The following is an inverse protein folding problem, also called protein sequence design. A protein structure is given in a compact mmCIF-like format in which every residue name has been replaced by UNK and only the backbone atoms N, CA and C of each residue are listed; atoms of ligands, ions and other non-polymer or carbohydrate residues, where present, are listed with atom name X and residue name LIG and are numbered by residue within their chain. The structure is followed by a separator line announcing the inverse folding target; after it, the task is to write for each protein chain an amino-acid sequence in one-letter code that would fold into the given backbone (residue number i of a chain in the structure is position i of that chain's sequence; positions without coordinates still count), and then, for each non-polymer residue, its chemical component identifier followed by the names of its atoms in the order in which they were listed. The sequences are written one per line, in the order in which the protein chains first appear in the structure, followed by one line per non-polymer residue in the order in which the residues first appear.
data_IF_303636882085
#
_entry.id   IF_303636882085
#
_cell.length_a   1.000
_cell.length_b   1.000
_cell.length_c   1.000
_cell.angle_alpha   90.00
_cell.angle_beta   90.00
_cell.angle_gamma   90.00
#
_symmetry.space_group_name_H-M   'P 1'
#
loop_
_entity.id
_entity.type
_entity.pdbx_description
1 polymer ?
#
# COMPACT_ATOMS: atom_id res chain seq x y z
N UNK A 1 12.02 -4.89 26.31
CA UNK A 1 10.91 -4.23 25.42
C UNK A 1 11.34 -3.67 24.27
N UNK A 2 12.35 -1.99 24.61
CA UNK A 2 13.40 -1.18 23.24
C UNK A 2 13.77 -2.15 22.33
N UNK A 3 14.98 -3.18 23.31
CA UNK A 3 15.86 -3.65 22.16
C UNK A 3 15.01 -4.66 21.31
N UNK A 4 13.75 -5.34 21.98
CA UNK A 4 13.12 -6.17 20.79
C UNK A 4 12.82 -5.40 19.63
N UNK A 5 11.81 -4.00 20.38
CA UNK A 5 11.22 -3.40 19.33
C UNK A 5 12.19 -2.93 17.79
N UNK A 6 13.69 -2.69 18.71
CA UNK A 6 14.83 -2.23 17.71
C UNK A 6 15.26 -3.07 16.64
N UNK A 7 15.27 -4.27 17.03
CA UNK A 7 15.21 -5.66 16.48
C UNK A 7 14.12 -5.74 15.77
N UNK A 8 13.01 -5.43 15.57
CA UNK A 8 11.97 -5.16 15.12
C UNK A 8 11.91 -4.80 13.93
N UNK A 9 12.37 -3.26 14.44
CA UNK A 9 12.49 -2.18 13.10
C UNK A 9 13.88 -2.50 12.71
N UNK A 10 14.63 -2.47 13.34
CA UNK A 10 16.21 -3.23 12.10
C UNK A 10 15.89 -4.20 11.03
N UNK A 11 15.23 -5.58 11.74
CA UNK A 11 14.55 -6.57 10.72
C UNK A 11 13.68 -6.17 9.56
N UNK A 12 12.89 -5.06 9.93
CA UNK A 12 11.67 -4.56 8.81
C UNK A 12 12.17 -3.61 7.95
N UNK A 13 13.28 -2.92 8.16
CA UNK A 13 14.27 -1.98 7.68
C UNK A 13 15.15 -3.15 6.42
N UNK A 14 15.67 -3.70 7.65
CA UNK A 14 16.76 -4.91 6.42
C UNK A 14 15.75 -5.57 5.39
N UNK A 15 14.97 -6.10 5.87
CA UNK A 15 14.20 -6.59 4.62
C UNK A 15 14.11 -5.82 3.56
N UNK A 16 13.44 -4.58 4.19
CA UNK A 16 13.25 -3.32 2.95
C UNK A 16 13.82 -3.12 2.39
N UNK A 17 15.71 -3.18 2.65
CA UNK A 17 16.89 -2.91 2.01
C UNK A 17 17.26 -3.47 1.50
N UNK A 18 16.93 -5.13 1.96
CA UNK A 18 18.19 -6.48 1.20
C UNK A 18 16.71 -7.31 0.69
N UNK A 19 15.10 -6.80 0.32
CA UNK A 19 14.69 -7.08 -0.33
C UNK A 19 15.37 -6.60 -1.63
N UNK A 20 16.13 -7.33 -2.07
CA UNK A 20 16.32 -6.83 -3.64
C UNK A 20 15.10 -6.91 -4.24
N UNK A 21 14.92 -5.50 -5.21
CA UNK A 21 12.90 -5.38 -5.16
C UNK A 21 12.33 -6.44 -6.19
N UNK A 22 12.27 -7.32 -5.17
CA UNK A 22 11.58 -8.78 -5.54
C UNK A 22 11.99 -8.80 -7.04
N UNK A 23 13.07 -8.94 -7.58
CA UNK A 23 13.36 -8.99 -8.48
C UNK A 23 12.15 -8.67 -9.40
N UNK A 24 11.34 -7.58 -9.42
CA UNK A 24 10.62 -7.16 -10.51
C UNK A 24 10.97 -6.90 -11.85
N UNK A 25 11.81 -7.39 -12.61
CA UNK A 25 11.96 -7.24 -14.11
C UNK A 25 10.59 -6.12 -14.67
N UNK A 26 11.41 -5.11 -14.76
CA UNK A 26 9.93 -3.77 -15.67
C UNK A 26 10.22 -4.91 -16.89
N UNK A 27 8.64 -5.42 -16.69
CA UNK A 27 8.34 -5.71 -17.98
C UNK A 27 8.04 -4.60 -18.48
N UNK A 28 8.96 -4.39 -19.20
CA UNK A 28 8.64 -3.40 -20.83
C UNK A 28 8.12 -4.12 -21.40
N UNK A 29 7.25 -5.23 -21.78
CA UNK A 29 5.86 -5.72 -22.33
C UNK A 29 4.48 -5.08 -21.93
N UNK A 30 4.16 -5.03 -20.81
CA UNK A 30 3.29 -5.03 -20.14
C UNK A 30 2.27 -3.59 -20.26
N UNK A 31 3.29 -2.61 -20.55
CA UNK A 31 2.60 -1.35 -21.23
C UNK A 31 2.32 -0.51 -20.55
N UNK A 32 2.38 -0.79 -18.76
CA UNK A 32 2.22 0.15 -18.15
C UNK A 32 2.94 -0.20 -16.70
N UNK A 33 2.91 1.09 -15.82
CA UNK A 33 3.66 0.96 -14.91
C UNK A 33 3.03 -0.25 -13.68
N UNK A 34 4.27 -0.84 -12.85
CA UNK A 34 3.55 -1.69 -11.75
C UNK A 34 4.22 -1.50 -10.50
N UNK A 35 3.57 -1.59 -9.63
CA UNK A 35 4.14 -1.34 -8.16
C UNK A 35 4.31 -2.48 -7.38
N UNK A 36 5.42 -2.01 -6.34
CA UNK A 36 5.28 -3.65 -5.62
C UNK A 36 5.61 -2.64 -4.32
N UNK A 37 5.58 -3.50 -2.98
CA UNK A 37 5.98 -3.22 -1.71
C UNK A 37 5.38 -3.49 -0.85
N UNK A 38 5.12 -2.93 0.53
CA UNK A 38 4.42 -3.13 1.87
C UNK A 38 3.23 -2.05 1.37
N UNK A 39 2.43 -2.20 0.42
CA UNK A 39 1.64 -0.98 0.06
C UNK A 39 0.40 -1.71 -0.45
N UNK A 40 -0.81 -1.13 -0.74
CA UNK A 40 -2.09 -1.41 -1.06
C UNK A 40 -2.93 -0.96 -2.21
N UNK A 41 -2.28 -1.53 -3.64
CA UNK A 41 -2.10 -2.83 -3.62
C UNK A 41 -0.22 -3.37 -3.04
N UNK A 42 -0.41 -4.46 -3.04
CA UNK A 42 1.52 -5.07 -2.63
C UNK A 42 2.10 -5.82 -3.87
N UNK A 43 1.17 -5.59 -5.32
CA UNK A 43 1.50 -5.58 -6.32
C UNK A 43 0.55 -5.31 -7.13
N UNK A 44 0.41 -4.49 -8.18
CA UNK A 44 0.16 -3.68 -8.62
C UNK A 44 0.12 -2.96 -10.01
N UNK A 45 -1.09 -3.04 -10.90
CA UNK A 45 -1.14 -2.31 -12.67
C UNK A 45 -1.42 -1.30 -12.45
N UNK A 46 -0.60 0.21 -12.70
CA UNK A 46 -1.49 1.29 -13.06
C UNK A 46 -2.58 1.27 -13.81
N UNK A 47 -3.47 2.29 -13.09
CA UNK A 47 -4.36 2.64 -13.69
C UNK A 47 -4.07 4.08 -14.44
N UNK A 48 -4.44 4.39 -15.94
CA UNK A 48 -3.90 5.56 -16.10
C UNK A 48 -4.97 6.20 -16.74
N UNK A 49 -4.98 7.70 -17.09
CA UNK A 49 -5.71 8.36 -17.61
C UNK A 49 -5.85 8.35 -19.08
N UNK A 50 -6.56 9.37 -20.09
CA UNK A 50 -6.82 9.51 -21.25
C UNK A 50 -5.03 10.02 -21.54
N UNK A 51 -4.40 10.68 -20.53
CA UNK A 51 -2.71 11.19 -21.00
C UNK A 51 -1.73 10.49 -20.75
N UNK A 52 -2.06 9.60 -19.62
CA UNK A 52 -1.03 8.24 -19.31
C UNK A 52 -0.47 8.40 -17.71
N UNK A 53 -1.08 9.43 -17.44
CA UNK A 53 -0.68 10.09 -16.02
C UNK A 53 -1.64 8.61 -14.50
N UNK A 54 -1.08 8.52 -13.78
CA UNK A 54 -1.45 7.35 -12.67
C UNK A 54 -2.07 7.87 -11.95
N UNK A 55 -3.56 7.15 -12.29
CA UNK A 55 -4.85 8.14 -11.29
C UNK A 55 -4.95 6.66 -10.34
N UNK A 56 -4.34 6.11 -9.74
CA UNK A 56 -4.54 4.51 -9.24
C UNK A 56 -3.54 3.34 -9.27
N UNK A 57 -3.94 2.24 -8.53
CA UNK A 57 -3.61 1.07 -8.50
C UNK A 57 -4.66 -0.33 -8.52
N UNK A 58 -4.39 -1.24 -9.50
CA UNK A 58 -5.27 -2.43 -8.82
C UNK A 58 -4.10 -3.45 -8.92
N UNK A 59 -4.58 -4.17 -8.11
CA UNK A 59 -3.76 -5.70 -7.64
C UNK A 59 -3.98 -6.53 -6.29
N UNK A 60 -3.69 -7.71 -6.10
CA UNK A 60 -3.61 -8.10 -4.90
C UNK A 60 -2.83 -7.62 -3.79
N UNK A 61 -3.78 -7.48 -2.32
CA UNK A 61 -3.40 -7.13 -1.08
C UNK A 61 -2.76 -8.20 -0.01
N UNK A 62 -1.82 -7.82 0.65
CA UNK A 62 -1.77 -8.97 1.93
C UNK A 62 -2.68 -9.66 2.79
N UNK A 63 -4.25 -9.15 2.61
CA UNK A 63 -5.01 -9.98 3.12
C UNK A 63 -5.45 -10.39 2.28
N UNK A 64 -4.94 -11.53 1.03
CA UNK A 64 -5.13 -12.10 0.11
C UNK A 64 -6.77 -11.87 -0.67
N UNK A 65 -6.66 -10.94 -0.65
CA UNK A 65 -7.80 -10.21 -2.06
C UNK A 65 -7.33 -9.25 -2.86
N UNK A 66 -8.38 -8.35 -3.01
CA UNK A 66 -7.93 -7.42 -4.37
C UNK A 66 -8.28 -5.90 -3.79
N UNK A 67 -7.39 -4.92 -3.89
CA UNK A 67 -7.41 -3.55 -4.04
C UNK A 67 -7.68 -2.65 -5.10
N UNK A 68 -8.47 -2.16 -5.30
CA UNK A 68 -8.40 -0.38 -6.43
C UNK A 68 -8.35 0.75 -5.60
N UNK A 69 -7.60 1.25 -5.63
CA UNK A 69 -6.80 2.48 -4.95
C UNK A 69 -7.02 3.56 -5.94
N UNK A 70 -7.15 4.67 -5.79
CA UNK A 70 -7.57 5.25 -6.63
C UNK A 70 -7.23 7.14 -5.87
N UNK A 71 -6.56 7.45 -6.41
CA UNK A 71 -5.78 9.14 -6.33
C UNK A 71 -6.89 10.46 -6.58
N UNK A 72 -7.49 11.50 -5.97
CA UNK A 72 -8.28 12.28 -6.07
C UNK A 72 -7.75 13.38 -6.97
N UNK A 73 -6.41 13.50 -7.38
CA UNK A 73 -5.48 13.77 -8.50
C UNK A 73 -4.95 12.69 -9.05
N UNK A 74 -4.80 12.70 -10.29
CA UNK A 74 -3.26 11.97 -11.22
C UNK A 74 -1.69 12.28 -9.83
N UNK A 75 -1.23 10.85 -9.85
CA UNK A 75 -0.16 11.08 -9.17
C UNK A 75 1.08 11.94 -9.44
N UNK A 76 1.29 12.65 -8.40
CA UNK A 76 2.29 13.97 -8.52
C UNK A 76 3.75 13.52 -8.10
N UNK A 77 4.70 13.84 -8.59
CA UNK A 77 5.62 13.34 -8.18
C UNK A 77 6.32 14.19 -7.01
N UNK A 78 7.31 14.54 -6.16
CA UNK A 78 7.71 14.71 -4.91
C UNK A 78 6.45 15.77 -4.30
N UNK A 79 5.07 14.85 -4.27
CA UNK A 79 4.30 15.55 -3.63
C UNK A 79 3.22 14.50 -2.75
N UNK A 80 2.20 14.74 -1.84
CA UNK A 80 1.30 14.30 -1.21
C UNK A 80 0.21 13.92 -1.89
N UNK A 81 0.01 12.96 -2.44
CA UNK A 81 -1.04 12.36 -3.35
C UNK A 81 -1.93 11.36 -2.40
N UNK A 82 -3.43 12.44 -2.36
CA UNK A 82 -4.35 11.53 -1.30
C UNK A 82 -4.70 10.86 -2.33
N UNK A 83 -5.37 9.57 -1.51
CA UNK A 83 -6.34 8.54 -2.57
C UNK A 83 -7.17 7.90 -1.46
N UNK A 84 -8.36 7.56 -1.99
CA UNK A 84 -9.16 6.34 -1.36
C UNK A 84 -8.63 5.00 -2.15
N UNK A 85 -9.28 3.81 -1.03
CA UNK A 85 -9.43 2.50 -1.95
C UNK A 85 -10.62 1.80 -1.26
N UNK A 86 -11.08 1.07 -2.29
CA UNK A 86 -11.94 -0.07 -2.32
C UNK A 86 -10.85 -1.83 -2.27
N UNK A 87 -11.29 -2.75 -1.40
CA UNK A 87 -11.09 -3.61 -1.83
C UNK A 87 -11.68 -4.96 -1.03
N UNK A 88 -11.16 -6.21 -0.91
CA UNK A 88 -11.47 -7.24 -0.61
C UNK A 88 -10.61 -7.58 0.85
N UNK A 89 -10.26 -8.39 1.53
CA UNK A 89 -9.57 -9.15 2.29
C UNK A 89 -10.21 -10.41 2.34
N UNK A 90 -9.55 -11.60 2.04
CA UNK A 90 -9.78 -13.66 2.01
C UNK A 90 -10.81 -13.60 0.83
N UNK A 91 -10.61 -12.80 -0.14
CA UNK A 91 -11.35 -12.78 -1.31
C UNK A 91 -12.69 -11.92 -0.98
N UNK A 92 -13.59 -12.11 -0.16
CA UNK A 92 -15.06 -11.91 0.30
C UNK A 92 -15.49 -10.79 1.32
N UNK A 93 -14.35 -10.27 2.31
CA UNK A 93 -14.14 -9.59 3.14
C UNK A 93 -14.39 -7.99 2.53
N UNK A 94 -15.09 -7.17 2.39
CA UNK A 94 -15.12 -5.76 1.84
C UNK A 94 -14.08 -4.95 2.83
N UNK A 95 -13.54 -4.14 1.90
CA UNK A 95 -12.97 -2.47 2.76
C UNK A 95 -12.76 -1.44 2.35
N UNK A 96 -12.91 -0.52 3.13
CA UNK A 96 -12.66 0.61 2.26
C UNK A 96 -12.11 1.28 3.20
N UNK A 97 -10.71 2.42 2.29
CA UNK A 97 -9.77 3.08 3.28
C UNK A 97 -9.60 4.37 2.40
N UNK A 98 -8.83 5.29 3.19
CA UNK A 98 -8.53 6.43 2.87
C UNK A 98 -6.84 6.46 3.21
N UNK A 99 -6.18 7.26 2.35
CA UNK A 99 -4.62 7.97 3.13
C UNK A 99 -3.29 8.59 2.34
N UNK A 100 -2.17 8.85 2.17
CA UNK A 100 -1.84 9.33 1.34
C UNK A 100 -0.62 8.73 1.14
N UNK A 101 0.11 8.83 -0.11
CA UNK A 101 1.37 8.91 -0.75
C UNK A 101 2.31 9.94 -1.13
N UNK A 102 3.48 9.24 -0.90
CA UNK A 102 4.14 10.69 -1.43
C UNK A 102 5.52 9.69 -2.06
N UNK A 103 5.87 10.45 -3.35
CA UNK A 103 6.44 9.55 -4.91
C UNK A 103 7.80 10.58 -5.00
N UNK A 104 8.57 9.67 -3.81
CA UNK A 104 9.78 10.11 -4.14
C UNK A 104 10.79 9.63 -5.71
N UNK A 105 11.21 10.34 -6.43
CA UNK A 105 11.77 9.91 -7.58
C UNK A 105 13.62 9.36 -7.13
N UNK A 106 14.00 8.38 -7.09
CA UNK A 106 15.43 7.63 -7.09
C UNK A 106 16.42 8.18 -8.35
N UNK A 107 17.93 7.59 -7.34
CA UNK A 107 18.22 8.29 -8.64
C UNK A 107 18.14 7.28 -9.86
N UNK A 108 17.90 5.92 -9.77
CA UNK A 108 17.91 4.74 -10.88
C UNK A 108 16.50 5.30 -11.82
N UNK A 109 15.88 6.32 -11.89
CA UNK A 109 15.03 6.45 -12.78
C UNK A 109 13.34 5.77 -11.65
N UNK A 110 13.68 4.81 -10.64
CA UNK A 110 12.73 4.30 -10.05
C UNK A 110 12.00 5.25 -9.22
N UNK A 111 10.90 5.14 -8.73
CA UNK A 111 9.92 5.91 -7.70
C UNK A 111 9.47 5.44 -6.68
N UNK A 112 9.89 5.19 -4.92
CA UNK A 112 9.44 5.21 -4.34
C UNK A 112 8.43 6.10 -3.67
N UNK A 113 7.64 4.99 -3.81
CA UNK A 113 6.03 5.66 -3.12
C UNK A 113 6.28 5.42 -1.16
N UNK A 114 5.99 6.09 -0.65
CA UNK A 114 6.21 6.32 1.04
C UNK A 114 4.64 6.72 1.68
N UNK A 115 3.77 6.18 2.06
CA UNK A 115 2.59 6.54 2.25
C UNK A 115 2.33 5.92 4.01
N UNK A 116 1.20 6.67 4.25
CA UNK A 116 0.40 6.12 5.27
C UNK A 116 -1.32 6.17 4.81
N UNK A 117 -2.46 5.25 5.43
CA UNK A 117 -3.78 5.49 5.33
C UNK A 117 -4.09 4.67 6.44
N UNK A 118 -5.76 4.16 6.57
CA UNK A 118 -6.23 3.74 7.16
C UNK A 118 -7.64 3.40 6.58
N UNK A 119 -7.90 1.54 6.91
CA UNK A 119 -9.40 1.27 6.42
C UNK A 119 -9.87 0.74 7.48
N UNK A 120 -11.00 0.57 7.19
CA UNK A 120 -12.34 -0.12 7.82
C UNK A 120 -13.14 -1.48 7.21
N UNK A 121 -13.26 -2.18 7.65
CA UNK A 121 -14.08 -3.34 6.94
C UNK A 121 -14.86 -3.91 8.09
N UNK A 122 -16.02 -4.10 7.44
CA UNK A 122 -17.54 -4.94 8.28
C UNK A 122 -16.72 -5.88 9.87
N UNK A 123 -15.83 -6.17 9.24
CA UNK A 123 -14.82 -7.29 10.30
C UNK A 123 -14.38 -6.84 11.69
N UNK A 124 -13.75 -5.46 10.99
CA UNK A 124 -12.87 -5.14 12.09
C UNK A 124 -14.14 -4.19 13.25
N UNK A 125 -15.09 -3.90 12.45
CA UNK A 125 -16.07 -3.33 13.59
C UNK A 125 -16.88 -4.38 14.16
N UNK A 126 -17.09 -5.34 13.58
CA UNK A 126 -17.81 -6.81 14.16
C UNK A 126 -16.64 -7.02 14.93
N UNK A 127 -15.84 -6.82 14.91
CA UNK A 127 -14.57 -7.12 16.32
C UNK A 127 -14.56 -6.19 17.40
N UNK A 128 -14.98 -4.90 17.28
CA UNK A 128 -14.99 -4.01 17.54
C UNK A 128 -16.52 -4.09 19.07
N UNK A 129 -16.94 -3.86 18.10
CA UNK A 129 -18.16 -4.44 18.82
C UNK A 129 -18.04 -5.78 19.90
N UNK A 130 -17.78 -7.06 19.38
CA UNK A 130 -18.21 -8.24 20.28
C UNK A 130 -17.39 -7.79 21.55
N UNK A 131 -15.84 -7.32 21.09
CA UNK A 131 -14.47 -7.53 21.81
C UNK A 131 -14.04 -5.75 22.39
N UNK A 132 -14.72 -5.21 23.07
CA UNK A 132 -14.45 -4.00 22.96
C UNK A 132 -12.89 -3.32 24.10
N UNK A 133 -12.11 -4.44 24.29
CA UNK A 133 -11.07 -4.46 24.59
C UNK A 133 -10.37 -4.59 23.55
N UNK A 134 -10.44 -5.06 22.63
CA UNK A 134 -9.53 -5.16 20.94
C UNK A 134 -9.92 -4.36 20.34
N UNK A 135 -10.66 -3.17 20.98
CA UNK A 135 -10.55 -1.49 20.28
C UNK A 135 -9.53 -0.88 19.83
N UNK A 136 -8.29 -0.77 20.82
CA UNK A 136 -7.05 -0.56 20.73
C UNK A 136 -6.57 -1.12 19.24
N UNK A 137 -6.21 -2.09 19.84
CA UNK A 137 -5.44 -2.92 18.48
C UNK A 137 -6.25 -3.31 17.23
N UNK A 138 -7.33 -2.82 17.07
CA UNK A 138 -8.32 -2.89 16.09
C UNK A 138 -8.13 -1.31 15.04
N UNK A 139 -7.64 -0.33 15.94
CA UNK A 139 -7.69 1.04 15.34
C UNK A 139 -6.17 1.07 15.17
N UNK A 140 -5.00 0.75 15.51
CA UNK A 140 -3.50 0.23 15.38
C UNK A 140 -3.76 -0.66 14.06
N UNK A 141 -4.81 -1.58 13.82
CA UNK A 141 -4.50 -2.65 12.81
C UNK A 141 -4.91 -1.82 11.21
N UNK A 142 -5.68 -0.81 11.60
CA UNK A 142 -6.47 0.07 10.58
C UNK A 142 -5.39 1.05 9.87
N UNK A 143 -4.05 1.46 10.85
CA UNK A 143 -3.41 2.31 10.31
C UNK A 143 -2.09 0.96 9.05
N UNK A 144 -1.75 1.30 7.93
CA UNK A 144 -1.14 1.06 7.09
C UNK A 144 0.35 1.91 7.01
N UNK A 145 1.12 1.73 7.08
CA UNK A 145 1.98 2.13 6.62
C UNK A 145 2.46 1.69 5.08
N UNK A 146 3.26 2.71 4.19
CA UNK A 146 2.91 1.98 2.75
C UNK A 146 4.43 2.60 2.64
N UNK A 147 5.25 1.10 1.85
CA UNK A 147 6.17 1.44 1.29
C UNK A 147 6.16 0.53 0.19
N UNK A 148 6.51 1.20 -1.04
CA UNK A 148 7.15 0.55 -2.43
C UNK A 148 7.78 1.10 -3.55
N UNK A 149 7.94 0.78 -4.65
CA UNK A 149 8.69 0.42 -5.82
C UNK A 149 7.94 0.65 -7.16
N UNK A 150 8.12 2.02 -7.78
CA UNK A 150 7.26 1.92 -9.09
C UNK A 150 8.44 1.87 -10.03
N UNK A 151 7.87 0.65 -10.98
CA UNK A 151 9.20 0.13 -12.21
C UNK A 151 8.34 0.22 -13.15
#
# INVERSE_FOLDING_TARGET
MKKLLLLFVVLGLAVALFSEPLIVWPDKAHGKPLVAGLHSPVYGEAKLDVFGNITGWIGPNLGLGWTWKTYFSPLELQKVNFYYEFGTNLVIFPYVGAGFDYALVLQNNQTLLLGAGVAASPLQILSAVLAPTTIPASIISAVKLSIAVVF
#
